data_IF_735781409812
#
_entry.id   IF_735781409812
#
_cell.length_a   1.000
_cell.length_b   1.000
_cell.length_c   1.000
_cell.angle_alpha   90.00
_cell.angle_beta   90.00
_cell.angle_gamma   90.00
#
_symmetry.space_group_name_H-M   'P 1'
#
loop_
_entity.id
_entity.type
_entity.pdbx_description
1 polymer ?
#
# COMPACT_ATOMS: atom_id res chain seq x y z
N UNK A 1 0.73 -6.94 23.46
CA UNK A 1 0.61 -5.49 24.19
C UNK A 1 -0.34 -4.88 23.38
N UNK A 2 -1.73 -4.25 23.52
CA UNK A 2 -3.04 -4.05 22.73
C UNK A 2 -2.85 -2.95 21.90
N UNK A 3 -3.46 -2.58 20.97
CA UNK A 3 -3.50 -1.76 19.69
C UNK A 3 -3.67 -0.49 20.56
N UNK A 4 -3.00 0.55 19.86
CA UNK A 4 -2.77 1.75 19.74
C UNK A 4 -2.85 2.61 18.84
N UNK A 5 -4.12 2.60 17.93
CA UNK A 5 -4.59 3.18 16.71
C UNK A 5 -6.06 2.94 16.73
N UNK A 6 -6.88 4.40 17.57
CA UNK A 6 -8.18 4.50 17.65
C UNK A 6 -8.26 5.70 15.89
N UNK A 7 -9.21 5.28 15.88
CA UNK A 7 -9.38 6.21 14.29
C UNK A 7 -8.74 7.65 14.19
N UNK A 8 -8.09 7.26 13.26
CA UNK A 8 -6.82 8.08 12.67
C UNK A 8 -7.58 9.43 11.80
N UNK A 9 -7.56 10.21 12.79
CA UNK A 9 -8.10 11.76 11.67
C UNK A 9 -7.62 11.92 10.51
N UNK A 10 -8.30 12.76 9.50
CA UNK A 10 -7.52 13.00 8.14
C UNK A 10 -6.24 13.65 8.44
N UNK A 11 -5.72 14.57 9.05
CA UNK A 11 -4.53 15.40 9.17
C UNK A 11 -3.42 13.98 9.60
N UNK A 12 -3.46 13.49 10.12
CA UNK A 12 -2.63 12.10 10.91
C UNK A 12 -3.01 11.10 9.63
N UNK A 13 -3.84 10.47 8.71
CA UNK A 13 -3.39 9.94 7.72
C UNK A 13 -2.63 10.46 6.78
N UNK A 14 -2.47 11.68 6.34
CA UNK A 14 -1.71 12.14 5.56
C UNK A 14 -0.56 12.64 6.25
N UNK A 15 0.14 12.57 7.49
CA UNK A 15 1.15 12.77 8.03
C UNK A 15 2.23 11.14 7.88
N UNK A 16 1.04 10.27 8.02
CA UNK A 16 1.58 8.78 7.78
C UNK A 16 1.95 8.16 6.28
N UNK A 17 1.09 8.64 5.30
CA UNK A 17 1.99 8.85 4.08
C UNK A 17 2.66 9.60 3.67
N UNK A 18 2.96 10.54 4.20
CA UNK A 18 4.17 11.43 3.87
C UNK A 18 5.28 10.24 4.68
N UNK A 19 4.68 10.15 5.74
CA UNK A 19 6.09 8.89 6.34
C UNK A 19 6.39 8.45 5.77
N UNK A 20 5.48 7.52 4.92
CA UNK A 20 6.25 6.18 4.22
C UNK A 20 6.82 6.98 2.99
N UNK A 21 6.39 7.88 2.08
CA UNK A 21 7.24 8.49 1.15
C UNK A 21 8.83 8.84 1.37
N UNK A 22 8.64 9.58 2.48
CA UNK A 22 10.01 9.45 3.52
C UNK A 22 11.13 8.81 3.53
N UNK A 23 10.22 7.76 4.06
CA UNK A 23 11.20 6.39 4.62
C UNK A 23 11.82 6.10 2.76
N UNK A 24 10.99 5.56 2.04
CA UNK A 24 11.50 5.01 1.19
C UNK A 24 12.20 5.51 -0.03
N UNK A 25 11.69 6.65 -0.24
CA UNK A 25 12.66 7.98 -0.69
C UNK A 25 14.49 7.73 0.07
N UNK A 26 14.55 8.19 1.17
CA UNK A 26 15.52 8.15 1.95
C UNK A 26 16.41 6.43 1.97
N UNK A 27 15.79 5.58 2.00
CA UNK A 27 16.03 4.24 2.06
C UNK A 27 16.87 4.01 0.56
N UNK A 28 15.85 4.09 -0.72
CA UNK A 28 16.42 3.82 -2.18
C UNK A 28 17.33 4.91 -2.63
N UNK A 29 17.92 5.68 -1.91
CA UNK A 29 18.85 7.22 -2.25
C UNK A 29 20.21 6.48 -2.10
N UNK A 30 21.23 6.64 -2.43
CA UNK A 30 22.32 6.37 -2.32
C UNK A 30 23.55 6.50 -1.42
N UNK A 31 23.83 6.05 -0.54
CA UNK A 31 24.49 6.38 0.59
C UNK A 31 23.57 6.56 1.79
N UNK A 32 22.23 5.89 1.96
CA UNK A 32 21.52 6.03 2.55
C UNK A 32 22.11 5.76 4.30
N UNK A 33 21.47 5.98 5.35
CA UNK A 33 22.12 5.92 6.31
C UNK A 33 21.83 3.90 6.91
N UNK A 34 22.44 3.29 7.11
CA UNK A 34 22.19 1.73 7.53
C UNK A 34 21.35 1.99 8.41
N UNK A 35 20.62 2.69 9.34
CA UNK A 35 19.91 2.58 10.45
C UNK A 35 18.67 3.15 10.23
N UNK A 36 18.86 3.65 9.12
CA UNK A 36 17.27 4.51 8.71
C UNK A 36 16.49 3.38 8.82
N UNK A 37 16.34 1.97 7.91
CA UNK A 37 15.60 1.16 7.85
C UNK A 37 14.87 0.75 9.25
N UNK A 38 16.07 0.91 10.55
CA UNK A 38 15.58 0.32 11.86
C UNK A 38 14.71 1.43 12.52
N UNK A 39 14.96 3.08 12.31
CA UNK A 39 15.12 3.96 12.87
C UNK A 39 13.04 4.24 12.44
N UNK A 40 13.06 3.74 10.99
CA UNK A 40 11.61 4.32 10.31
C UNK A 40 10.74 2.66 10.46
N UNK A 41 11.45 2.06 10.94
CA UNK A 41 10.28 0.49 10.95
C UNK A 41 9.10 0.96 11.17
N UNK A 42 8.73 1.50 12.24
CA UNK A 42 7.64 2.15 12.71
C UNK A 42 6.36 2.27 11.98
N UNK A 43 7.04 2.66 10.65
CA UNK A 43 6.02 3.57 9.71
C UNK A 43 5.47 2.36 8.70
N UNK A 44 6.44 1.03 8.35
CA UNK A 44 5.92 -0.09 8.17
C UNK A 44 4.84 -0.87 9.20
N UNK A 45 5.15 -1.12 10.39
CA UNK A 45 4.26 -1.36 11.04
C UNK A 45 3.38 -0.98 11.37
N UNK A 46 3.29 0.59 11.26
CA UNK A 46 1.69 1.21 11.15
C UNK A 46 0.82 0.62 10.04
N UNK A 47 1.17 1.02 8.67
CA UNK A 47 0.56 0.52 7.67
C UNK A 47 -0.12 -0.90 8.05
N UNK A 48 1.13 -1.91 8.14
CA UNK A 48 0.78 -3.41 8.92
C UNK A 48 -0.41 -3.82 9.64
N UNK A 49 -0.15 -2.77 10.85
CA UNK A 49 -1.27 -2.83 11.20
C UNK A 49 -2.83 -2.48 11.11
N UNK A 50 -2.59 -0.97 10.44
CA UNK A 50 -3.91 -0.71 9.28
C UNK A 50 -4.15 -1.63 8.44
N UNK A 51 -3.31 -2.40 7.56
CA UNK A 51 -3.96 -3.63 7.26
C UNK A 51 -4.88 -4.56 8.05
N UNK A 52 -4.37 -5.60 8.82
CA UNK A 52 -4.71 -6.07 9.87
C UNK A 52 -6.07 -6.01 10.56
N UNK A 53 -6.26 -4.56 11.25
CA UNK A 53 -7.08 -4.18 11.94
C UNK A 53 -7.96 -3.40 11.74
N UNK A 54 -7.60 -2.72 10.54
CA UNK A 54 -8.40 -1.12 9.48
C UNK A 54 -8.15 -1.01 8.57
N UNK A 55 -8.70 -2.07 7.74
CA UNK A 55 -8.57 -1.74 6.30
C UNK A 55 -9.22 -1.20 5.53
N UNK A 56 -10.55 -0.31 5.81
CA UNK A 56 -10.12 1.00 5.26
C UNK A 56 -9.59 2.02 5.76
N UNK A 57 -8.87 2.72 6.46
CA UNK A 57 -7.61 3.06 6.68
C UNK A 57 -6.45 2.64 5.74
N UNK A 58 -6.52 1.23 6.22
CA UNK A 58 -5.12 1.13 4.94
C UNK A 58 -5.33 1.63 3.66
N UNK A 59 -6.48 1.21 2.72
CA UNK A 59 -7.24 1.41 1.69
C UNK A 59 -6.49 3.29 1.35
N UNK A 60 -7.20 3.60 2.50
CA UNK A 60 -7.06 5.39 2.59
C UNK A 60 -5.33 5.86 2.42
N UNK A 61 -4.91 5.22 3.18
CA UNK A 61 -3.46 5.43 3.15
C UNK A 61 -2.86 4.86 1.82
N UNK A 62 -2.97 4.11 1.35
CA UNK A 62 -2.28 3.61 -0.33
C UNK A 62 -2.69 4.53 -1.04
N UNK A 63 -4.11 4.91 -1.02
CA UNK A 63 -4.42 6.35 -2.09
C UNK A 63 -3.90 7.45 -1.71
N UNK A 64 -3.22 7.77 -0.54
CA UNK A 64 -2.91 9.20 0.08
C UNK A 64 -0.96 9.38 -0.55
N UNK A 65 -0.73 7.96 -0.33
CA UNK A 65 0.71 7.25 -0.90
C UNK A 65 0.75 7.85 -2.38
N UNK A 66 0.09 7.05 -2.92
CA UNK A 66 -0.04 7.43 -4.15
C UNK A 66 -0.36 8.70 -5.15
N UNK A 67 -1.03 10.00 -4.41
CA UNK A 67 -1.62 11.22 -4.76
C UNK A 67 0.02 11.79 -4.36
N UNK A 68 0.92 11.57 -3.18
CA UNK A 68 1.74 12.32 -2.56
C UNK A 68 3.44 12.25 -3.53
N UNK A 69 3.50 11.03 -4.09
CA UNK A 69 4.74 10.57 -4.92
C UNK A 69 4.30 9.69 -6.16
N UNK A 70 5.93 10.19 -7.35
CA UNK A 70 5.44 9.61 -8.49
C UNK A 70 6.94 8.21 -8.41
N UNK A 71 7.51 8.42 -7.02
CA UNK A 71 8.90 7.62 -6.80
C UNK A 71 8.69 6.07 -7.26
N UNK A 72 9.15 5.00 -8.15
CA UNK A 72 9.15 4.64 -8.39
C UNK A 72 9.49 3.34 -7.10
N UNK A 73 10.78 3.53 -6.55
CA UNK A 73 10.92 2.74 -5.45
C UNK A 73 9.67 2.69 -3.79
N UNK A 74 9.38 4.22 -4.29
CA UNK A 74 8.13 3.93 -2.84
C UNK A 74 6.84 3.12 -3.43
N UNK A 75 6.50 3.66 -4.93
CA UNK A 75 5.59 2.81 -5.09
C UNK A 75 5.51 1.59 -5.60
N UNK A 76 6.69 0.88 -5.64
CA UNK A 76 6.71 -0.66 -5.61
C UNK A 76 7.23 -1.62 -4.35
N UNK A 77 7.70 -0.87 -3.29
CA UNK A 77 7.23 -0.94 -2.09
C UNK A 77 5.74 -1.04 -1.39
N UNK A 78 4.93 -0.17 -1.97
CA UNK A 78 3.56 0.07 -1.64
C UNK A 78 2.73 -0.96 -2.44
N UNK A 79 3.38 -1.03 -3.40
CA UNK A 79 2.36 -2.58 -4.32
C UNK A 79 2.75 -3.72 -3.40
N UNK A 80 4.13 -4.05 -3.44
CA UNK A 80 4.54 -5.42 -3.05
C UNK A 80 3.99 -5.77 -1.96
N UNK A 81 3.78 -4.57 -0.68
CA UNK A 81 3.49 -4.66 0.54
C UNK A 81 1.90 -4.20 0.63
N UNK A 82 1.77 -3.13 1.55
CA UNK A 82 0.68 -2.84 1.69
C UNK A 82 -0.78 -2.60 0.51
N UNK A 83 -0.30 -2.78 -0.75
CA UNK A 83 -1.62 -3.05 -1.27
C UNK A 83 -1.75 -4.89 -1.18
N UNK A 84 -0.38 -5.31 -1.91
CA UNK A 84 -0.64 -6.84 -1.99
C UNK A 84 -1.38 -7.20 -0.33
N UNK A 85 -1.05 -7.02 0.56
CA UNK A 85 -1.76 -7.89 2.07
C UNK A 85 -2.80 -7.45 1.97
N UNK A 86 -3.11 -6.16 1.83
CA UNK A 86 -4.68 -5.34 1.64
C UNK A 86 -5.20 -6.20 0.74
N UNK A 87 -5.28 -7.13 -0.15
CA UNK A 87 -5.47 -7.75 -1.33
C UNK A 87 -5.60 -9.05 -0.87
N UNK A 88 -4.39 -9.62 0.09
CA UNK A 88 -4.50 -11.09 0.10
C UNK A 88 -5.52 -11.34 1.36
N UNK A 89 -5.59 -10.20 2.47
CA UNK A 89 -6.49 -10.78 3.87
C UNK A 89 -8.27 -10.58 3.94
N UNK A 90 -7.91 -9.27 2.69
CA UNK A 90 -9.56 -8.69 2.99
C UNK A 90 -9.98 -8.49 0.89
N UNK A 91 -9.50 -9.27 0.22
CA UNK A 91 -9.65 -9.06 -1.35
C UNK A 91 -10.92 -9.20 -1.32
N UNK A 92 -11.79 -10.09 -1.16
CA UNK A 92 -12.98 -9.93 -1.61
C UNK A 92 -14.08 -8.46 -0.84
N UNK A 93 -13.86 -8.18 0.03
CA UNK A 93 -14.41 -6.45 0.32
C UNK A 93 -13.86 -5.58 -0.53
N UNK A 94 -12.45 -5.94 -1.40
CA UNK A 94 -11.70 -4.50 -1.70
C UNK A 94 -11.88 -4.69 -3.28
N UNK A 95 -11.43 -6.02 -3.87
CA UNK A 95 -11.38 -6.36 -5.33
C UNK A 95 -12.15 -5.26 -6.27
N UNK A 96 -13.31 -5.21 -5.92
CA UNK A 96 -14.54 -4.77 -6.72
C UNK A 96 -14.11 -2.79 -6.73
N UNK A 97 -13.42 -2.54 -5.77
CA UNK A 97 -12.70 -1.25 -5.41
C UNK A 97 -11.63 -0.71 -6.15
N UNK A 98 -10.59 -1.85 -6.42
CA UNK A 98 -9.38 -1.80 -7.33
C UNK A 98 -9.67 -1.83 -8.49
N UNK A 99 -10.67 -2.69 -8.95
CA UNK A 99 -11.34 -2.81 -10.55
C UNK A 99 -11.98 -1.01 -11.06
N UNK A 100 -12.51 -0.64 -10.46
CA UNK A 100 -13.50 0.46 -10.57
C UNK A 100 -11.99 1.55 -10.84
N UNK A 101 -11.42 1.87 -9.46
CA UNK A 101 -10.08 2.85 -9.15
C UNK A 101 -8.87 2.59 -10.74
N UNK A 102 -8.62 1.60 -10.71
CA UNK A 102 -7.57 0.77 -12.05
C UNK A 102 -8.49 1.78 -13.60
N UNK A 103 -9.85 1.38 -13.35
CA UNK A 103 -10.48 1.64 -14.74
C UNK A 103 -10.27 3.47 -15.12
N UNK A 104 -10.26 4.18 -14.46
CA UNK A 104 -10.48 5.72 -13.72
C UNK A 104 -8.64 6.36 -13.73
N UNK A 105 -8.29 5.66 -13.19
CA UNK A 105 -7.04 6.31 -12.47
C UNK A 105 -5.59 5.15 -13.26
N UNK A 106 -4.83 5.80 -14.26
CA UNK A 106 -4.21 4.80 -14.57
C UNK A 106 -2.59 5.14 -13.57
N UNK A 107 -2.41 5.70 -12.69
CA UNK A 107 -1.56 5.76 -11.38
C UNK A 107 -1.82 4.26 -10.95
N UNK A 108 -3.04 4.22 -10.44
CA UNK A 108 -3.50 3.25 -9.51
C UNK A 108 -2.97 1.94 -10.71
N UNK A 109 -3.67 1.95 -11.65
CA UNK A 109 -3.28 0.96 -12.11
C UNK A 109 -2.11 0.04 -12.63
N UNK A 110 -1.08 0.89 -12.70
CA UNK A 110 0.20 0.75 -12.35
C UNK A 110 0.43 0.20 -11.55
N UNK A 111 0.46 0.96 -10.26
CA UNK A 111 0.31 0.78 -8.54
C UNK A 111 -0.16 -0.97 -8.32
N UNK A 112 -1.37 -1.15 -9.06
CA UNK A 112 -1.74 -2.58 -8.93
C UNK A 112 -0.99 -4.00 -9.94
N UNK A 113 -0.82 -3.60 -10.86
CA UNK A 113 0.42 -4.17 -11.67
C UNK A 113 1.60 -4.43 -10.74
N UNK A 114 1.83 -3.80 -9.84
CA UNK A 114 3.30 -4.15 -9.17
C UNK A 114 3.03 -5.22 -7.73
N UNK A 115 1.67 -5.82 -7.72
CA UNK A 115 0.90 -6.61 -6.94
C UNK A 115 1.62 -8.17 -7.21
N UNK A 116 2.04 -8.91 -6.22
CA UNK A 116 2.14 -10.32 -6.11
C UNK A 116 0.73 -11.25 -5.11
N UNK A 117 0.63 -12.33 -5.80
CA UNK A 117 -0.55 -13.15 -5.74
C UNK A 117 0.00 -13.65 -4.08
N UNK A 118 1.17 -14.02 -4.09
CA UNK A 118 1.63 -15.02 -3.56
C UNK A 118 0.87 -16.18 -2.86
N UNK A 119 1.18 -16.65 -1.35
CA UNK A 119 0.07 -17.20 -0.66
C UNK A 119 -1.17 -17.33 0.07
N UNK A 120 -1.29 -16.33 -0.21
CA UNK A 120 -2.58 -16.08 0.88
C UNK A 120 -3.22 -15.57 -0.39
N UNK A 121 -3.41 -14.76 -1.40
CA UNK A 121 -4.13 -14.03 -2.03
C UNK A 121 -5.27 -15.35 -2.53
N UNK A 122 -6.73 -15.54 -2.63
CA UNK A 122 -6.89 -16.11 -3.43
C UNK A 122 -7.22 -16.08 -4.83
N UNK A 123 -7.58 -17.38 -5.71
CA UNK A 123 -7.47 -17.45 -7.06
C UNK A 123 -8.23 -16.68 -7.52
N UNK A 124 -9.63 -15.89 -6.83
CA UNK A 124 -10.81 -15.62 -7.57
C UNK A 124 -9.58 -14.28 -7.55
N UNK A 125 -9.27 -13.17 -6.54
CA UNK A 125 -8.72 -11.82 -6.57
C UNK A 125 -8.22 -11.47 -7.58
N UNK A 126 -6.93 -12.76 -7.65
CA UNK A 126 -6.02 -12.81 -7.81
C UNK A 126 -6.02 -13.12 -10.16
N UNK A 127 -7.15 -13.43 -10.22
CA UNK A 127 -7.78 -13.72 -11.20
C UNK A 127 -8.45 -12.10 -12.07
N UNK A 128 -8.70 -11.82 -10.91
CA UNK A 128 -9.49 -10.30 -11.22
C UNK A 128 -8.71 -8.96 -11.42
N UNK A 129 -7.22 -9.10 -10.86
CA UNK A 129 -6.18 -8.41 -10.57
C UNK A 129 -5.99 -8.65 -12.08
N UNK A 130 -4.94 -9.61 -12.60
CA UNK A 130 -4.67 -10.33 -13.63
C UNK A 130 -5.31 -9.79 -14.98
N UNK A 131 -6.77 -9.91 -14.65
CA UNK A 131 -7.68 -9.23 -15.74
C UNK A 131 -7.78 -7.66 -15.96
N UNK A 132 -7.41 -6.86 -14.78
CA UNK A 132 -7.18 -5.25 -14.75
C UNK A 132 -6.32 -5.06 -15.36
N UNK A 133 -5.31 -5.70 -15.16
CA UNK A 133 -3.84 -5.11 -15.12
C UNK A 133 -3.13 -5.71 -16.87
N UNK A 134 -3.77 -6.93 -17.56
CA UNK A 134 -3.54 -7.45 -18.54
C UNK A 134 -3.87 -6.18 -19.94
N UNK A 135 -5.31 -5.69 -20.27
CA UNK A 135 -5.66 -5.33 -20.47
C UNK A 135 -5.16 -3.74 -21.21
N UNK A 136 -4.30 -4.24 -22.26
CA UNK A 136 -4.09 -2.80 -22.95
C UNK A 136 -4.31 -3.29 -24.11
#
# INVERSE_FOLDING_TARGET
MKGVYTKIQSGEQHALANAWVKRYEEIGSYGSDPDLKVQTFWVYEAFSDAVQNDPELAWALILAVLELTNNDYVLDNLSAGPLEDLLSMHGAAFIDRAEVRAKTDPDFKRLLSGVWKGGRMSDEVWMRIEKVVSND
#
